data_IF_116146957986
#
_entry.id   IF_116146957986
#
_cell.length_a   1.000
_cell.length_b   1.000
_cell.length_c   1.000
_cell.angle_alpha   90.00
_cell.angle_beta   90.00
_cell.angle_gamma   90.00
#
_symmetry.space_group_name_H-M   'P 1'
#
loop_
_entity.id
_entity.type
_entity.pdbx_description
1 polymer ?
#
# COMPACT_ATOMS: atom_id res chain seq x y z
N UNK A 1 24.61 -8.58 -4.74
CA UNK A 1 25.33 -9.48 -5.55
C UNK A 1 25.59 -10.76 -4.84
N UNK A 2 26.41 -10.84 -3.95
CA UNK A 2 27.28 -12.31 -4.15
C UNK A 2 26.39 -13.33 -3.37
N UNK A 3 25.25 -13.19 -2.54
CA UNK A 3 24.23 -14.22 -2.37
C UNK A 3 23.32 -14.58 -3.27
N UNK A 4 22.91 -13.62 -4.59
CA UNK A 4 21.59 -13.58 -4.93
C UNK A 4 21.80 -13.85 -6.61
N UNK A 5 23.28 -13.25 -6.86
CA UNK A 5 23.75 -12.69 -8.30
C UNK A 5 23.20 -11.37 -8.54
N UNK A 6 23.42 -10.80 -9.61
CA UNK A 6 23.63 -9.59 -9.93
C UNK A 6 21.84 -9.04 -10.14
N UNK A 7 21.46 -9.71 -10.89
CA UNK A 7 19.79 -9.39 -11.35
C UNK A 7 18.80 -9.41 -10.05
N UNK A 8 18.72 -10.23 -9.35
CA UNK A 8 18.17 -10.61 -8.53
C UNK A 8 18.00 -8.97 -6.81
N UNK A 9 19.53 -9.32 -6.93
CA UNK A 9 20.08 -7.98 -5.88
C UNK A 9 19.67 -6.82 -6.28
N UNK A 10 19.48 -6.04 -7.63
CA UNK A 10 18.91 -5.53 -8.07
C UNK A 10 17.79 -4.97 -7.83
N UNK A 11 17.08 -6.24 -8.51
CA UNK A 11 15.08 -5.79 -7.72
C UNK A 11 14.94 -6.22 -6.57
N UNK A 12 15.93 -6.75 -5.54
CA UNK A 12 15.61 -6.46 -3.87
C UNK A 12 15.95 -5.41 -3.67
N UNK A 13 16.94 -4.53 -4.08
CA UNK A 13 18.03 -3.45 -3.24
C UNK A 13 17.42 -1.98 -4.16
N UNK A 14 16.65 -2.50 -5.60
CA UNK A 14 16.90 -0.82 -5.91
C UNK A 14 15.62 -0.67 -6.64
N UNK A 15 14.34 -1.34 -5.91
CA UNK A 15 13.31 -1.20 -6.83
C UNK A 15 12.64 -1.06 -5.85
N UNK A 16 11.10 0.48 -5.91
CA UNK A 16 10.32 0.53 -4.94
C UNK A 16 8.84 -0.51 -5.16
N UNK A 17 8.36 -0.69 -3.92
CA UNK A 17 7.44 -1.92 -3.99
C UNK A 17 6.02 -1.55 -3.16
N UNK A 18 4.73 -1.69 -3.44
CA UNK A 18 3.82 -1.72 -2.62
C UNK A 18 3.34 -2.83 -3.36
N UNK A 19 2.48 -3.53 -1.73
CA UNK A 19 2.09 -4.47 -1.78
C UNK A 19 1.12 -4.94 -1.10
N UNK A 20 0.06 -5.04 -1.69
CA UNK A 20 -1.25 -5.37 -0.46
C UNK A 20 -1.59 -7.07 -0.59
N UNK A 21 -1.34 -7.67 0.49
CA UNK A 21 -1.82 -9.13 0.88
C UNK A 21 -3.13 -9.03 1.72
N UNK A 22 -4.03 -9.49 0.38
CA UNK A 22 -5.37 -9.23 0.92
C UNK A 22 -5.80 -10.13 2.24
N UNK A 23 -6.36 -9.66 3.54
CA UNK A 23 -7.57 -8.55 2.94
C UNK A 23 -6.67 -7.18 3.63
N UNK A 24 -5.59 -7.46 4.34
CA UNK A 24 -5.52 -5.62 4.85
C UNK A 24 -4.13 -5.47 5.53
N UNK A 25 -3.14 -5.95 5.09
CA UNK A 25 -1.86 -6.06 5.01
C UNK A 25 -1.14 -5.58 4.10
N UNK A 26 -0.58 -4.10 3.85
CA UNK A 26 0.43 -3.83 3.61
C UNK A 26 1.95 -3.63 3.67
N UNK A 27 2.66 -4.15 2.41
CA UNK A 27 3.90 -3.90 3.21
C UNK A 27 4.66 -2.66 1.80
N UNK A 28 5.01 -1.72 2.72
CA UNK A 28 5.35 -0.29 1.79
C UNK A 28 7.40 -0.52 1.71
N UNK A 29 7.44 -0.69 0.14
CA UNK A 29 9.23 -0.86 -0.04
C UNK A 29 9.37 0.18 -0.83
N UNK A 30 10.17 1.31 0.06
CA UNK A 30 10.18 3.18 -0.70
C UNK A 30 11.43 3.42 0.12
N UNK A 31 11.12 4.35 1.05
CA UNK A 31 12.34 4.40 1.82
C UNK A 31 12.87 3.77 3.07
N UNK A 32 12.50 2.52 3.22
CA UNK A 32 13.04 1.33 4.11
C UNK A 32 11.30 0.46 4.14
N UNK A 33 11.63 -0.40 4.50
CA UNK A 33 10.52 -1.43 4.75
C UNK A 33 9.47 -1.23 5.56
N UNK A 34 8.17 -0.59 5.49
CA UNK A 34 7.07 -0.62 6.34
C UNK A 34 6.01 -1.66 6.24
N UNK A 35 5.18 -2.44 7.34
CA UNK A 35 4.56 -3.23 7.62
C UNK A 35 3.18 -2.48 8.17
N UNK A 36 1.96 -2.18 7.09
CA UNK A 36 1.19 -1.43 8.01
C UNK A 36 -0.37 -2.83 7.84
N UNK A 37 -0.82 -2.88 8.72
CA UNK A 37 -2.13 -3.56 9.43
C UNK A 37 -3.03 -2.33 9.21
N UNK A 38 -4.25 -2.96 8.11
CA UNK A 38 -5.18 -2.16 8.35
C UNK A 38 -6.34 -2.73 9.27
N UNK A 39 -6.81 -2.49 10.29
CA UNK A 39 -7.58 -3.05 11.35
C UNK A 39 -8.92 -2.49 11.09
N UNK A 40 -9.87 -2.77 10.83
CA UNK A 40 -11.30 -2.20 10.87
C UNK A 40 -12.19 -2.18 11.60
N UNK A 41 -12.34 -1.74 12.82
CA UNK A 41 -13.18 -1.19 14.01
C UNK A 41 -14.64 -0.96 13.64
N UNK A 42 -15.12 -0.55 12.85
CA UNK A 42 -16.69 -0.10 12.26
C UNK A 42 -16.61 0.30 10.90
N UNK A 43 -17.49 0.38 10.39
CA UNK A 43 -17.50 1.05 8.75
C UNK A 43 -17.09 2.43 8.82
N UNK A 44 -16.92 2.85 9.44
CA UNK A 44 -16.48 4.36 9.45
C UNK A 44 -15.64 4.50 10.67
N UNK A 45 -14.34 3.45 11.18
CA UNK A 45 -13.52 3.62 12.01
C UNK A 45 -12.63 1.81 11.72
N UNK A 46 -11.36 2.80 11.28
CA UNK A 46 -10.11 2.11 11.06
C UNK A 46 -8.91 1.85 11.82
N UNK A 47 -8.62 1.09 13.06
CA UNK A 47 -7.16 1.46 13.42
C UNK A 47 -6.17 1.12 12.48
N UNK A 48 -4.97 1.41 12.33
CA UNK A 48 -3.88 1.31 11.65
C UNK A 48 -2.63 0.98 12.62
N UNK A 49 -2.15 -0.15 12.23
CA UNK A 49 -1.09 -0.36 12.91
C UNK A 49 0.07 -0.34 12.01
N UNK A 50 1.62 0.01 12.69
CA UNK A 50 2.74 0.08 11.44
C UNK A 50 3.53 -0.23 12.06
N UNK A 51 4.96 -1.25 11.79
CA UNK A 51 5.81 -1.17 11.70
C UNK A 51 7.42 -0.78 10.84
N UNK A 52 8.27 -0.35 11.04
CA UNK A 52 9.94 -0.55 10.51
C UNK A 52 10.07 -1.52 10.58
N UNK A 53 10.87 -2.75 9.44
CA UNK A 53 11.42 -3.21 9.25
C UNK A 53 12.97 -3.18 9.62
N UNK A 54 13.65 -3.98 9.43
CA UNK A 54 15.34 -3.98 9.92
C UNK A 54 16.07 -4.78 9.14
N UNK A 55 17.41 -5.06 8.69
CA UNK A 55 17.91 -5.93 8.99
C UNK A 55 18.86 -6.75 10.34
N UNK A 56 18.52 -7.90 10.54
CA UNK A 56 19.17 -8.10 11.72
C UNK A 56 20.87 -8.07 11.54
N UNK A 57 21.47 -7.35 12.70
CA UNK A 57 22.34 -6.87 12.63
C UNK A 57 22.84 -5.16 11.74
N UNK A 58 21.88 -4.51 12.09
CA UNK A 58 22.32 -3.06 11.54
C UNK A 58 22.92 -2.13 12.55
N UNK A 59 23.55 -1.76 12.03
CA UNK A 59 24.47 -0.48 12.89
C UNK A 59 23.44 0.45 13.30
N UNK A 60 24.38 1.15 14.50
CA UNK A 60 23.83 2.17 15.45
C UNK A 60 23.07 3.33 14.56
N UNK A 61 24.02 4.04 13.36
CA UNK A 61 23.58 5.25 12.31
C UNK A 61 22.64 5.07 11.47
N UNK A 62 23.15 2.97 11.17
CA UNK A 62 21.79 2.80 9.78
C UNK A 62 20.44 3.21 10.42
N UNK A 63 20.34 2.16 12.23
CA UNK A 63 19.47 2.23 12.41
C UNK A 63 18.46 3.98 13.24
N UNK A 64 19.57 4.87 13.32
CA UNK A 64 18.93 6.21 13.56
C UNK A 64 18.11 6.54 12.19
N UNK A 65 18.75 6.43 11.40
CA UNK A 65 18.19 7.35 9.68
C UNK A 65 17.24 6.42 9.62
N UNK A 66 17.34 5.23 9.85
CA UNK A 66 16.16 4.47 9.37
C UNK A 66 14.97 4.84 10.46
N UNK A 67 14.72 5.04 11.47
CA UNK A 67 14.04 5.09 12.48
C UNK A 67 13.27 6.75 12.34
N UNK A 68 14.34 7.78 12.02
CA UNK A 68 14.23 8.99 11.39
C UNK A 68 12.95 9.10 10.83
N UNK A 69 14.00 8.35 9.27
CA UNK A 69 12.98 8.30 8.12
C UNK A 69 11.47 7.55 8.10
N UNK A 70 11.61 6.62 9.29
CA UNK A 70 9.98 6.50 9.35
C UNK A 70 9.18 7.62 10.12
N UNK A 71 9.43 7.96 10.97
CA UNK A 71 8.94 8.58 12.21
C UNK A 71 8.63 10.10 11.00
N UNK A 72 9.52 10.74 10.42
CA UNK A 72 9.18 12.14 9.95
C UNK A 72 8.39 12.01 8.42
N UNK A 73 8.17 10.36 7.85
CA UNK A 73 7.96 10.36 6.50
C UNK A 73 6.29 9.31 6.31
N UNK A 74 6.46 7.95 6.66
CA UNK A 74 5.56 7.01 7.11
C UNK A 74 4.53 6.80 8.57
N UNK A 75 5.36 7.26 9.44
CA UNK A 75 4.80 7.48 10.67
C UNK A 75 3.30 7.82 11.00
N UNK A 76 2.66 7.77 12.10
CA UNK A 76 1.43 8.41 12.30
C UNK A 76 1.61 9.77 12.05
N UNK A 77 2.39 10.73 12.48
CA UNK A 77 2.43 11.90 12.34
C UNK A 77 3.99 12.51 10.65
N UNK A 78 4.43 11.53 9.95
CA UNK A 78 5.16 11.91 9.39
C UNK A 78 4.53 12.21 8.20
N UNK A 79 5.10 13.09 7.65
CA UNK A 79 4.80 14.13 6.73
C UNK A 79 4.21 13.61 5.41
N UNK A 80 3.97 12.26 4.78
CA UNK A 80 2.81 11.74 4.33
C UNK A 80 2.04 11.49 4.66
N UNK A 81 1.83 11.00 5.87
CA UNK A 81 0.52 10.41 6.69
C UNK A 81 -0.82 11.53 6.76
N UNK A 82 -0.46 12.62 6.75
CA UNK A 82 -1.75 13.63 7.24
C UNK A 82 -2.35 14.05 5.31
N UNK A 83 -1.49 13.83 4.53
CA UNK A 83 -2.34 13.85 2.93
C UNK A 83 -3.24 12.48 2.84
N UNK A 84 -2.78 11.37 3.33
CA UNK A 84 -2.87 10.47 2.96
C UNK A 84 -4.74 10.27 3.67
N UNK A 85 -4.36 10.43 4.85
CA UNK A 85 -5.48 10.68 5.85
C UNK A 85 -6.54 11.54 5.46
N UNK A 86 -5.98 12.90 5.17
CA UNK A 86 -7.31 13.47 4.46
C UNK A 86 -8.24 13.03 3.12
N UNK A 87 -7.40 12.42 1.93
CA UNK A 87 -8.03 11.88 1.57
C UNK A 87 -9.58 10.78 1.69
N UNK A 88 -8.70 10.12 2.03
CA UNK A 88 -9.69 8.78 3.05
C UNK A 88 -10.79 9.38 3.58
N UNK A 89 -10.78 10.49 4.41
CA UNK A 89 -11.55 10.55 4.74
C UNK A 89 -12.36 11.62 4.03
N UNK A 90 -11.95 12.25 3.32
CA UNK A 90 -12.59 13.19 2.05
C UNK A 90 -13.33 12.04 1.10
N UNK A 91 -13.19 11.02 1.15
CA UNK A 91 -13.39 10.09 0.28
C UNK A 91 -15.00 9.32 1.65
N UNK A 92 -14.49 8.75 2.69
CA UNK A 92 -15.49 8.58 3.25
C UNK A 92 -16.54 9.56 3.47
N UNK A 93 -16.08 10.93 3.81
CA UNK A 93 -17.38 12.06 3.47
C UNK A 93 -18.32 12.35 2.53
N UNK A 94 -17.59 11.88 1.30
CA UNK A 94 -18.28 11.96 0.58
C UNK A 94 -19.32 10.77 -0.04
N UNK A 95 -18.99 9.61 0.70
CA UNK A 95 -19.59 7.92 0.82
C UNK A 95 -21.01 8.12 1.51
N UNK A 96 -21.32 9.34 2.82
CA UNK A 96 -22.08 9.78 3.59
C UNK A 96 -23.05 9.71 2.88
N UNK A 97 -23.09 11.08 2.10
CA UNK A 97 -23.96 11.88 1.05
C UNK A 97 -25.06 11.31 0.22
N UNK A 98 -24.89 9.85 -0.19
CA UNK A 98 -25.65 8.66 -0.51
C UNK A 98 -26.21 9.76 -2.14
N UNK A 99 -26.20 10.67 -2.72
CA UNK A 99 -26.72 11.65 -3.41
C UNK A 99 -25.34 11.70 -4.58
N UNK A 100 -25.05 10.83 -5.46
CA UNK A 100 -24.35 10.96 -6.86
C UNK A 100 -24.42 9.91 -6.98
N UNK A 101 -22.59 9.13 -7.90
CA UNK A 101 -22.52 7.90 -8.79
C UNK A 101 -22.61 7.10 -7.97
N UNK A 102 -23.39 5.78 -8.32
CA UNK A 102 -22.85 4.45 -7.49
C UNK A 102 -21.94 3.59 -7.72
N UNK A 103 -20.55 4.30 -8.19
CA UNK A 103 -19.36 3.82 -8.77
C UNK A 103 -18.26 4.24 -8.53
N UNK A 104 -17.45 3.75 -8.38
CA UNK A 104 -15.79 4.08 -8.31
C UNK A 104 -15.08 4.10 -10.01
N UNK A 105 -14.92 4.74 -10.52
CA UNK A 105 -13.94 4.57 -11.78
C UNK A 105 -12.50 3.71 -11.51
N UNK A 106 -12.46 2.42 -11.33
CA UNK A 106 -11.25 2.02 -11.08
C UNK A 106 -10.69 1.30 -12.71
N UNK A 107 -10.96 2.09 -13.78
CA UNK A 107 -10.43 1.74 -15.25
C UNK A 107 -9.12 1.72 -15.89
N UNK A 108 -8.67 2.33 -14.96
CA UNK A 108 -6.89 3.17 -15.60
C UNK A 108 -6.31 1.72 -15.80
N UNK A 109 -5.12 1.98 -16.82
CA UNK A 109 -4.81 0.58 -17.14
C UNK A 109 -5.08 -0.60 -17.44
N UNK A 110 -6.84 -0.87 -17.67
CA UNK A 110 -7.24 -1.93 -18.77
C UNK A 110 -7.08 -2.05 -19.60
N UNK A 111 -6.82 -0.89 -20.53
CA UNK A 111 -6.54 -1.31 -21.67
C UNK A 111 -5.05 -2.48 -21.98
N UNK A 112 -4.68 -2.10 -21.39
CA UNK A 112 -2.96 -2.83 -21.20
C UNK A 112 -3.02 -4.07 -21.01
N UNK A 113 -4.03 -4.44 -19.56
CA UNK A 113 -4.36 -5.77 -18.86
C UNK A 113 -4.96 -6.32 -20.47
N UNK A 114 -5.83 -5.92 -20.80
CA UNK A 114 -6.18 -6.64 -21.69
C UNK A 114 -5.56 -7.14 -23.41
N UNK A 115 -4.73 -6.57 -23.11
CA UNK A 115 -3.93 -6.62 -24.46
C UNK A 115 -2.53 -7.76 -23.93
N UNK A 116 -2.23 -7.62 -22.82
CA UNK A 116 -1.47 -8.65 -22.28
C UNK A 116 0.24 -7.27 -21.95
N UNK A 117 0.00 -5.94 -22.17
CA UNK A 117 0.84 -5.77 -21.54
C UNK A 117 1.37 -4.93 -20.00
N UNK A 118 3.00 -4.89 -20.67
CA UNK A 118 2.97 -4.82 -18.71
C UNK A 118 2.50 -3.95 -18.17
N UNK A 119 2.06 -4.04 -16.77
CA UNK A 119 1.20 -2.79 -16.11
C UNK A 119 2.40 -1.71 -15.57
N UNK A 120 2.07 -0.53 -15.62
CA UNK A 120 2.59 0.49 -15.14
C UNK A 120 2.22 0.90 -13.80
N UNK A 121 3.01 1.67 -12.99
CA UNK A 121 3.63 1.33 -11.44
C UNK A 121 1.86 2.47 -11.16
N UNK A 122 1.26 2.97 -11.77
CA UNK A 122 0.35 4.29 -12.00
C UNK A 122 -1.52 3.01 -12.49
N UNK A 123 -0.85 1.74 -13.10
CA UNK A 123 -2.14 1.34 -13.58
C UNK A 123 -2.88 0.49 -11.82
N UNK A 124 -4.49 0.63 -11.92
CA UNK A 124 -5.54 0.36 -10.60
C UNK A 124 -5.66 -1.28 -11.37
N UNK A 125 -5.22 -1.68 -11.65
CA UNK A 125 -5.32 -3.59 -11.87
C UNK A 125 -5.31 -4.11 -9.93
N UNK A 126 -4.10 -3.48 -9.52
CA UNK A 126 -3.99 -4.15 -8.43
C UNK A 126 -5.27 -3.90 -7.44
N UNK A 127 -5.86 -2.82 -7.36
CA UNK A 127 -7.30 -2.46 -7.10
C UNK A 127 -8.42 -3.29 -7.34
N UNK A 128 -8.54 -3.23 -8.94
CA UNK A 128 -9.41 -4.33 -9.17
C UNK A 128 -9.22 -5.55 -8.46
N UNK A 129 -8.26 -6.28 -8.94
CA UNK A 129 -7.54 -7.89 -8.07
C UNK A 129 -8.31 -7.71 -6.77
N UNK A 130 -8.32 -6.29 -5.66
CA UNK A 130 -8.77 -6.18 -4.55
C UNK A 130 -10.14 -6.85 -4.61
N UNK A 131 -11.11 -5.61 -5.48
CA UNK A 131 -12.59 -5.56 -5.37
C UNK A 131 -13.22 -7.44 -6.30
N UNK A 132 -12.72 -7.81 -7.21
CA UNK A 132 -13.16 -8.74 -7.63
C UNK A 132 -12.94 -10.21 -6.43
N UNK A 133 -11.77 -10.11 -5.70
CA UNK A 133 -11.53 -11.01 -4.39
C UNK A 133 -12.54 -10.93 -3.54
N UNK A 134 -12.56 -9.48 -3.30
CA UNK A 134 -13.66 -9.27 -2.33
C UNK A 134 -14.69 -10.02 -2.55
N UNK A 135 -15.61 -9.27 -3.78
CA UNK A 135 -16.97 -9.88 -4.20
C UNK A 135 -16.68 -11.52 -4.51
N UNK A 136 -16.09 -11.82 -4.95
CA UNK A 136 -15.91 -13.66 -4.99
C UNK A 136 -16.36 -14.22 -2.87
N UNK A 137 -16.15 -13.40 -2.29
CA UNK A 137 -15.98 -13.95 -0.81
C UNK A 137 -17.62 -13.57 -0.36
N UNK A 138 -17.66 -12.36 -0.66
CA UNK A 138 -19.13 -11.39 -0.04
C UNK A 138 -20.01 -12.39 -0.84
N UNK A 139 -20.73 -12.93 -2.07
CA UNK A 139 -21.38 -13.45 -2.85
C UNK A 139 -20.91 -15.28 -2.37
N UNK A 140 -20.43 -15.35 -2.27
CA UNK A 140 -20.49 -16.98 -2.06
C UNK A 140 -20.76 -17.47 -0.90
N UNK A 141 -22.14 -16.78 -0.28
CA UNK A 141 -22.61 -16.88 0.97
C UNK A 141 -24.19 -17.69 1.07
#
# INVERSE_FOLDING_TARGET
VRKHGPERAESIGQVDRSMMIFPNLLILDVMGIVVRKITPTSAEHTRITQWSLASAGEGADMRARRLENFITFQGPGGFATPDDLEALEACQAGFRTGAGVPWSDISRGMHREHSGQPCCTSDERPIRAFWRRWQTLMSSG
#
